data_IF_516490540149
#
_entry.id   IF_516490540149
#
_cell.length_a   1.000
_cell.length_b   1.000
_cell.length_c   1.000
_cell.angle_alpha   90.00
_cell.angle_beta   90.00
_cell.angle_gamma   90.00
#
_symmetry.space_group_name_H-M   'P 1'
#
loop_
_entity.id
_entity.type
_entity.pdbx_description
1 polymer ?
#
# COMPACT_ATOMS: atom_id res chain seq x y z
N UNK A 1 8.30 2.37 -2.16
CA UNK A 1 7.73 2.75 -1.40
C UNK A 1 8.91 3.80 -1.14
N UNK A 2 9.41 3.22 -0.02
CA UNK A 2 10.77 4.29 0.77
C UNK A 2 11.17 5.30 -0.29
N UNK A 3 12.01 4.76 -1.19
CA UNK A 3 12.82 6.00 -2.39
C UNK A 3 11.67 7.29 -2.83
N UNK A 4 10.28 6.76 -3.22
CA UNK A 4 9.38 7.67 -3.36
C UNK A 4 9.12 8.81 -2.32
N UNK A 5 8.79 8.15 -0.77
CA UNK A 5 8.65 8.75 0.45
C UNK A 5 9.73 9.82 0.24
N UNK A 6 10.98 9.59 0.24
CA UNK A 6 11.92 10.69 0.15
C UNK A 6 12.32 11.29 -0.80
N UNK A 7 11.75 10.86 -1.82
CA UNK A 7 11.31 11.96 -2.71
C UNK A 7 10.50 13.21 -2.64
N UNK A 8 9.20 13.07 -2.59
CA UNK A 8 8.05 13.19 -2.10
C UNK A 8 7.03 12.39 -1.15
N UNK A 9 7.25 13.06 -0.36
CA UNK A 9 6.23 11.86 1.20
C UNK A 9 4.93 12.54 0.68
N UNK A 10 4.41 13.22 0.12
CA UNK A 10 2.70 13.59 -0.30
C UNK A 10 2.09 13.08 -1.14
N UNK A 11 2.88 13.05 -2.41
CA UNK A 11 2.68 11.89 -3.49
C UNK A 11 2.59 10.57 -3.49
N UNK A 12 3.76 10.14 -2.43
CA UNK A 12 3.84 8.75 -1.95
C UNK A 12 2.25 8.48 -0.71
N UNK A 13 2.21 9.94 -0.09
CA UNK A 13 0.96 9.09 0.91
C UNK A 13 -0.08 8.70 -0.32
N UNK A 14 -0.86 9.66 -0.64
CA UNK A 14 -1.40 9.00 -2.03
C UNK A 14 -1.62 7.76 -3.01
N UNK A 15 0.02 7.77 -3.44
CA UNK A 15 0.12 6.47 -4.37
C UNK A 15 -0.12 5.22 -3.49
N UNK A 16 0.82 5.67 -2.32
CA UNK A 16 0.81 3.70 -1.44
C UNK A 16 -0.56 3.41 -0.62
N UNK A 17 -1.41 4.93 -0.79
CA UNK A 17 -2.81 4.58 0.63
C UNK A 17 -2.23 4.48 1.99
N UNK A 18 -0.83 4.98 2.34
CA UNK A 18 -0.50 4.50 3.55
C UNK A 18 -0.57 5.87 4.63
N UNK A 19 -0.53 6.02 5.61
CA UNK A 19 -0.53 7.75 6.60
C UNK A 19 0.79 7.79 6.51
N UNK A 20 0.74 9.34 6.51
CA UNK A 20 2.42 9.92 6.83
C UNK A 20 2.95 9.29 7.99
N UNK A 21 2.40 9.01 8.99
CA UNK A 21 3.47 8.66 10.00
C UNK A 21 3.88 7.06 10.06
N UNK A 22 3.15 6.32 9.20
CA UNK A 22 3.88 4.81 8.41
C UNK A 22 4.74 5.34 7.41
N UNK A 23 4.41 5.94 6.59
CA UNK A 23 5.58 6.47 5.66
C UNK A 23 7.20 7.53 5.83
N UNK A 24 6.60 8.09 6.85
CA UNK A 24 7.51 8.81 7.49
C UNK A 24 8.39 7.46 8.41
N UNK A 25 7.92 6.74 8.98
CA UNK A 25 8.73 5.74 9.51
C UNK A 25 9.47 4.37 8.29
N UNK A 26 8.87 4.82 7.17
CA UNK A 26 9.24 3.63 5.82
C UNK A 26 10.98 3.85 5.52
N UNK A 27 10.08 5.46 5.11
CA UNK A 27 11.24 6.15 4.49
C UNK A 27 12.59 6.81 5.60
N UNK A 28 12.50 6.49 6.83
CA UNK A 28 13.94 6.55 7.90
C UNK A 28 14.94 5.16 7.45
N UNK A 29 13.85 3.88 6.99
CA UNK A 29 15.00 2.67 7.32
C UNK A 29 15.54 2.94 5.89
N UNK A 30 17.29 1.91 6.43
CA UNK A 30 18.31 1.80 5.36
C UNK A 30 17.54 0.70 4.51
N UNK A 31 18.73 0.11 3.02
CA UNK A 31 18.31 -1.00 2.70
C UNK A 31 18.53 -2.14 3.19
N UNK A 32 19.57 -2.05 3.92
CA UNK A 32 18.92 -3.48 4.96
C UNK A 32 17.87 -3.57 5.79
N UNK A 33 18.01 -2.43 6.12
CA UNK A 33 16.64 -2.81 6.75
C UNK A 33 14.93 -3.14 6.32
N UNK A 34 14.96 -2.71 5.32
CA UNK A 34 13.96 -2.92 4.06
C UNK A 34 13.95 -4.50 3.87
N UNK A 35 15.14 -4.85 3.42
CA UNK A 35 15.96 -5.85 2.86
C UNK A 35 15.35 -7.43 4.56
N UNK A 36 15.36 -6.77 5.63
CA UNK A 36 15.19 -7.22 6.70
C UNK A 36 13.94 -7.81 7.16
N UNK A 37 13.24 -6.91 7.00
CA UNK A 37 11.64 -6.83 7.14
C UNK A 37 11.10 -7.33 6.21
N UNK A 38 11.79 -7.41 4.56
CA UNK A 38 10.77 -8.26 4.01
C UNK A 38 11.15 -10.24 4.14
N UNK A 39 12.38 -10.20 4.81
CA UNK A 39 12.97 -11.43 5.11
C UNK A 39 12.17 -12.18 6.00
N UNK A 40 11.45 -11.37 7.01
CA UNK A 40 11.28 -11.21 8.69
C UNK A 40 9.67 -11.62 8.79
N UNK A 41 8.89 -10.90 7.24
CA UNK A 41 7.74 -10.60 7.76
C UNK A 41 6.33 -12.13 8.03
N UNK A 42 7.27 -13.06 7.96
CA UNK A 42 6.56 -14.54 8.17
C UNK A 42 5.14 -14.50 6.94
N UNK A 43 4.38 -15.37 6.82
CA UNK A 43 3.32 -15.63 6.48
C UNK A 43 2.02 -14.82 6.06
N UNK A 44 2.23 -13.34 6.95
CA UNK A 44 1.61 -12.23 6.68
C UNK A 44 1.96 -11.10 5.63
N UNK A 45 0.76 -10.99 4.82
CA UNK A 45 1.26 -9.64 3.79
C UNK A 45 1.71 -8.26 4.50
N UNK A 46 2.51 -7.99 3.87
CA UNK A 46 3.15 -6.52 4.19
C UNK A 46 2.01 -5.48 4.07
N UNK A 47 1.45 -5.69 2.20
CA UNK A 47 0.30 -4.51 2.31
C UNK A 47 -0.37 -5.41 1.63
N UNK A 48 -1.43 -5.57 2.11
CA UNK A 48 -3.06 -5.41 1.72
C UNK A 48 -3.28 -5.35 0.31
N UNK A 49 -3.96 -6.47 -0.50
CA UNK A 49 -3.53 -6.23 -1.92
C UNK A 49 -5.00 -5.35 -2.04
N UNK A 50 -5.21 -4.83 -3.19
CA UNK A 50 -6.81 -3.70 -3.15
C UNK A 50 -7.79 -4.81 -3.68
N UNK A 51 -9.00 -4.48 -2.89
CA UNK A 51 -10.01 -5.58 -2.92
C UNK A 51 -10.56 -5.39 -4.53
N UNK A 52 -10.40 -4.53 -5.07
CA UNK A 52 -11.05 -4.48 -6.60
C UNK A 52 -10.01 -5.06 -8.01
N UNK A 53 -8.92 -5.60 -6.99
CA UNK A 53 -7.52 -6.21 -8.19
C UNK A 53 -7.97 -6.51 -9.25
N UNK A 54 -8.97 -8.07 -9.02
CA UNK A 54 -9.41 -8.67 -9.78
C UNK A 54 -9.96 -8.24 -11.07
N UNK A 55 -10.90 -6.79 -10.67
CA UNK A 55 -11.97 -5.95 -11.40
C UNK A 55 -11.32 -5.27 -12.59
N UNK A 56 -10.23 -5.06 -11.67
CA UNK A 56 -8.74 -3.63 -12.39
C UNK A 56 -8.62 -4.52 -13.63
N UNK A 57 -7.66 -5.72 -13.50
CA UNK A 57 -6.86 -6.82 -14.11
C UNK A 57 -7.89 -7.47 -15.11
N UNK A 58 -9.16 -8.11 -15.13
CA UNK A 58 -9.66 -8.06 -15.67
C UNK A 58 -10.99 -6.82 -16.72
N UNK A 59 -10.37 -5.48 -16.56
CA UNK A 59 -11.31 -4.42 -17.41
C UNK A 59 -10.67 -3.82 -18.33
N UNK A 60 -11.40 -3.13 -19.36
CA UNK A 60 -11.03 -2.42 -20.77
C UNK A 60 -10.11 -1.42 -19.87
N UNK A 61 -8.90 -1.36 -21.17
CA UNK A 61 -7.79 -0.33 -20.39
C UNK A 61 -8.06 1.01 -20.58
N UNK A 62 -9.71 1.14 -21.71
CA UNK A 62 -10.08 2.97 -21.22
C UNK A 62 -10.52 2.64 -20.45
N UNK A 63 -11.44 2.04 -19.79
CA UNK A 63 -12.04 2.28 -18.09
C UNK A 63 -11.27 2.34 -16.53
N UNK A 64 -9.96 1.70 -17.17
CA UNK A 64 -9.25 1.28 -15.91
C UNK A 64 -8.69 3.44 -15.00
N UNK A 65 -8.78 4.34 -15.87
CA UNK A 65 -8.25 5.67 -14.91
C UNK A 65 -9.43 5.80 -14.07
N UNK A 66 -10.76 5.20 -14.45
CA UNK A 66 -11.91 5.75 -13.77
C UNK A 66 -12.32 5.04 -12.53
N UNK A 67 -12.31 3.29 -12.81
CA UNK A 67 -12.21 2.44 -11.69
C UNK A 67 -10.98 2.68 -11.06
N UNK A 68 -10.11 2.78 -11.01
CA UNK A 68 -8.60 3.34 -10.55
C UNK A 68 -8.52 4.08 -9.27
N UNK A 69 -9.84 5.22 -9.10
CA UNK A 69 -9.71 6.09 -8.52
C UNK A 69 -10.93 6.55 -7.70
N UNK A 70 -12.17 5.36 -7.91
CA UNK A 70 -13.41 5.27 -7.50
C UNK A 70 -12.65 5.33 -5.57
N UNK A 71 -13.53 5.80 -4.86
CA UNK A 71 -13.53 5.84 -3.12
C UNK A 71 -13.55 4.61 -3.33
N UNK A 72 -12.77 4.26 -2.23
CA UNK A 72 -12.74 2.08 -1.75
C UNK A 72 -13.06 2.56 0.04
N UNK A 73 -14.46 2.04 0.16
CA UNK A 73 -14.68 1.08 1.07
C UNK A 73 -13.88 0.69 2.33
N UNK A 74 -12.80 0.55 2.72
CA UNK A 74 -12.26 0.00 3.38
C UNK A 74 -13.01 -1.20 4.34
N UNK A 75 -13.82 -2.16 3.69
CA UNK A 75 -14.48 -3.19 4.97
C UNK A 75 -13.53 -3.45 5.87
N UNK A 76 -13.48 -2.87 7.24
CA UNK A 76 -13.16 -2.46 8.42
C UNK A 76 -12.73 -4.01 8.55
N UNK A 77 -11.45 -4.65 8.70
CA UNK A 77 -10.97 -5.77 9.24
C UNK A 77 -11.12 -5.96 10.65
N UNK A 78 -12.67 -6.39 11.42
CA UNK A 78 -12.91 -6.10 12.33
C UNK A 78 -11.85 -8.00 13.17
N UNK A 79 -10.93 -7.29 13.48
CA UNK A 79 -10.17 -8.65 14.45
C UNK A 79 -10.77 -8.97 15.58
N UNK A 80 -11.75 -9.94 15.72
CA UNK A 80 -12.20 -10.33 16.62
C UNK A 80 -11.04 -10.16 17.82
N UNK A 81 -11.43 -10.26 18.35
CA UNK A 81 -10.44 -10.19 19.79
C UNK A 81 -10.69 -11.47 20.48
N UNK A 82 -9.67 -12.12 20.56
CA UNK A 82 -10.00 -13.41 21.47
C UNK A 82 -9.16 -13.24 22.82
#
# INVERSE_FOLDING_TARGET
MRDAAREDLAAACCRFGLSKELLERISMLTHTEVLSLVAHVGEEPLFVPRGDLTNLLSAHPTVLPVLATLPKRHAGHTAAAN
#
